data_IF_793775745863
#
_entry.id   IF_793775745863
#
_cell.length_a   1.000
_cell.length_b   1.000
_cell.length_c   1.000
_cell.angle_alpha   90.00
_cell.angle_beta   90.00
_cell.angle_gamma   90.00
#
_symmetry.space_group_name_H-M   'P 1'
#
loop_
_entity.id
_entity.type
_entity.pdbx_description
1 polymer ?
#
# COMPACT_ATOMS: atom_id res chain seq x y z
N UNK A 1 -13.67 -34.20 31.26
CA UNK A 1 -13.46 -34.34 30.46
C UNK A 1 -14.43 -32.89 29.82
N UNK A 2 -14.01 -31.69 29.61
CA UNK A 2 -14.85 -30.78 29.10
C UNK A 2 -14.54 -29.77 28.28
N UNK A 3 -15.31 -29.56 26.98
CA UNK A 3 -14.87 -29.10 25.90
C UNK A 3 -15.62 -27.50 26.10
N UNK A 4 -14.22 -26.82 25.70
CA UNK A 4 -14.34 -25.27 25.41
C UNK A 4 -15.11 -24.67 24.08
N UNK A 5 -16.52 -24.58 24.21
CA UNK A 5 -17.72 -23.52 23.03
C UNK A 5 -18.10 -22.67 23.57
N UNK A 6 -18.28 -21.83 24.58
CA UNK A 6 -19.27 -21.18 25.12
C UNK A 6 -18.78 -19.59 25.33
N UNK A 7 -17.82 -18.88 24.79
CA UNK A 7 -17.12 -17.63 25.26
C UNK A 7 -17.59 -16.79 24.19
N UNK A 8 -18.75 -16.57 23.63
CA UNK A 8 -18.92 -16.18 22.71
C UNK A 8 -20.00 -15.55 22.90
N UNK A 9 -21.04 -15.57 24.05
CA UNK A 9 -22.56 -14.89 24.51
C UNK A 9 -22.47 -13.94 25.94
N UNK A 10 -21.89 -13.15 25.41
CA UNK A 10 -22.13 -12.15 26.43
C UNK A 10 -21.76 -10.57 25.86
N UNK A 11 -22.57 -10.18 24.91
CA UNK A 11 -22.33 -8.92 24.27
C UNK A 11 -23.68 -8.08 23.99
N UNK A 12 -25.03 -8.96 24.37
CA UNK A 12 -26.71 -8.08 24.53
C UNK A 12 -27.09 -7.84 26.11
N UNK A 13 -26.49 -6.45 26.22
CA UNK A 13 -27.72 -5.89 27.60
C UNK A 13 -26.87 -4.58 27.56
N UNK A 14 -26.79 -3.69 27.05
CA UNK A 14 -26.88 -2.10 27.60
C UNK A 14 -28.50 -1.93 27.22
N UNK A 15 -28.95 -0.78 28.36
CA UNK A 15 -30.26 -0.91 28.87
C UNK A 15 -30.23 0.40 27.79
N UNK A 16 -31.80 0.67 26.88
CA UNK A 16 -31.97 1.53 26.48
C UNK A 16 -32.43 2.91 27.82
N UNK A 17 -31.87 3.97 27.38
CA UNK A 17 -33.52 4.86 28.31
C UNK A 17 -34.17 5.47 27.45
N UNK A 18 -35.54 5.93 27.98
CA UNK A 18 -37.43 5.72 27.65
C UNK A 18 -36.77 7.15 26.80
N UNK A 19 -37.08 7.27 25.71
CA UNK A 19 -37.49 8.56 24.77
C UNK A 19 -39.09 9.03 25.28
N UNK A 20 -39.36 10.43 25.62
CA UNK A 20 -40.71 10.99 25.80
C UNK A 20 -41.31 11.48 24.63
N UNK A 21 -41.97 11.17 24.50
CA UNK A 21 -43.34 10.23 23.59
C UNK A 21 -44.06 11.75 22.87
N UNK A 22 -43.79 12.26 21.62
CA UNK A 22 -44.22 13.81 21.07
C UNK A 22 -45.59 13.20 19.54
N UNK A 23 -46.52 13.42 20.14
CA UNK A 23 -47.77 13.41 19.04
C UNK A 23 -47.79 14.59 18.30
N UNK A 24 -47.28 14.67 16.79
CA UNK A 24 -47.86 15.53 15.92
C UNK A 24 -47.95 14.57 14.44
N UNK A 25 -48.92 15.12 14.28
CA UNK A 25 -49.22 14.55 12.86
C UNK A 25 -48.52 14.93 11.57
N UNK A 26 -48.95 14.18 10.21
CA UNK A 26 -48.10 14.87 9.25
C UNK A 26 -49.48 15.38 7.91
N UNK A 27 -49.01 15.32 6.92
CA UNK A 27 -47.47 16.42 6.13
C UNK A 27 -48.42 17.68 5.55
N UNK A 28 -48.18 18.59 4.01
CA UNK A 28 -47.57 17.74 3.26
C UNK A 28 -46.64 18.36 2.00
N UNK A 29 -46.80 16.72 1.01
CA UNK A 29 -45.67 16.77 0.19
C UNK A 29 -45.80 18.07 -1.13
N UNK A 30 -44.48 18.21 -1.13
CA UNK A 30 -44.37 19.54 -2.15
C UNK A 30 -43.04 19.45 -2.85
N UNK A 31 -43.67 18.45 -4.24
CA UNK A 31 -42.55 18.04 -5.40
C UNK A 31 -42.24 19.40 -6.42
N UNK A 32 -40.85 19.62 -6.22
CA UNK A 32 -40.53 20.89 -7.55
C UNK A 32 -39.54 20.62 -7.87
N UNK A 33 -39.52 19.95 -9.61
CA UNK A 33 -38.68 19.80 -10.09
C UNK A 33 -37.90 20.87 -10.65
N UNK A 34 -36.69 20.86 -11.00
CA UNK A 34 -36.22 21.95 -12.25
C UNK A 34 -35.58 22.71 -12.18
N UNK A 35 -33.98 22.90 -12.79
CA UNK A 35 -33.37 24.12 -12.81
C UNK A 35 -31.79 23.10 -12.63
N UNK A 36 -31.23 22.74 -13.14
CA UNK A 36 -30.35 22.65 -14.23
C UNK A 36 -29.21 24.37 -13.53
N UNK A 37 -28.24 23.60 -14.14
CA UNK A 37 -27.16 24.78 -14.65
C UNK A 37 -25.59 25.26 -13.17
N UNK A 38 -25.17 25.28 -12.46
CA UNK A 38 -23.80 25.09 -12.41
C UNK A 38 -22.92 23.96 -12.80
N UNK A 39 -22.50 24.33 -14.12
CA UNK A 39 -21.20 23.99 -14.46
C UNK A 39 -20.34 24.75 -13.54
N UNK A 40 -19.47 24.45 -12.78
CA UNK A 40 -18.39 24.97 -11.80
C UNK A 40 -17.35 23.89 -12.82
N UNK A 41 -17.03 24.90 -14.09
CA UNK A 41 -15.82 24.19 -14.86
C UNK A 41 -14.40 24.45 -13.93
N UNK A 42 -14.35 23.10 -13.48
CA UNK A 42 -12.61 22.96 -13.12
C UNK A 42 -11.51 23.25 -14.80
N UNK A 43 -11.34 24.95 -14.17
CA UNK A 43 -9.94 25.70 -14.74
C UNK A 43 -9.32 24.55 -14.08
N UNK A 44 -8.67 23.21 -14.99
CA UNK A 44 -7.87 22.70 -14.63
C UNK A 44 -6.68 24.24 -14.81
N UNK A 45 -6.17 24.17 -13.55
CA UNK A 45 -4.28 24.20 -13.30
C UNK A 45 -3.64 23.23 -14.21
N UNK A 46 -3.06 23.18 -15.42
CA UNK A 46 -2.16 22.11 -15.59
C UNK A 46 -1.06 22.31 -14.99
N UNK A 47 -1.01 22.87 -13.80
CA UNK A 47 0.08 22.68 -12.71
C UNK A 47 0.00 21.37 -11.79
N UNK A 48 1.03 20.42 -12.17
CA UNK A 48 0.76 19.07 -11.44
C UNK A 48 0.45 19.16 -10.04
N UNK A 49 -0.40 17.97 -9.13
CA UNK A 49 -0.76 18.47 -8.21
C UNK A 49 0.57 18.20 -7.18
N UNK A 50 0.17 19.21 -6.15
CA UNK A 50 1.23 19.41 -5.00
C UNK A 50 1.12 18.23 -4.52
N UNK A 51 2.55 17.34 -4.15
CA UNK A 51 2.34 16.15 -3.36
C UNK A 51 1.85 16.32 -1.66
N UNK A 52 1.15 15.33 -1.08
CA UNK A 52 0.77 15.72 0.23
C UNK A 52 2.27 15.52 1.07
N UNK A 53 2.91 14.12 0.76
CA UNK A 53 4.47 14.45 1.05
C UNK A 53 5.79 14.86 0.57
N UNK A 54 6.25 15.45 1.77
CA UNK A 54 7.64 16.16 0.60
C UNK A 54 8.66 15.20 0.22
N UNK A 55 8.79 13.54 0.51
CA UNK A 55 9.98 12.48 -0.11
C UNK A 55 8.81 11.32 0.71
N UNK A 56 9.59 10.21 -0.06
CA UNK A 56 9.30 9.20 0.23
C UNK A 56 9.51 8.83 1.96
N UNK A 57 10.29 8.94 2.12
CA UNK A 57 10.73 9.15 4.05
C UNK A 57 9.74 9.82 4.68
N UNK A 58 9.64 11.08 4.15
CA UNK A 58 7.99 11.80 4.87
C UNK A 58 7.09 10.44 4.65
N UNK A 59 6.85 10.09 3.89
CA UNK A 59 5.30 9.39 3.58
C UNK A 59 5.68 8.08 4.27
N UNK A 60 6.81 7.40 4.35
CA UNK A 60 6.85 6.15 5.07
C UNK A 60 7.34 6.67 6.69
N UNK A 61 7.89 7.39 7.20
CA UNK A 61 7.57 7.90 8.90
C UNK A 61 6.38 8.15 9.17
N UNK A 62 5.51 9.50 8.56
CA UNK A 62 4.40 9.73 9.38
C UNK A 62 2.98 9.00 8.79
N UNK A 63 3.47 8.22 7.46
CA UNK A 63 1.64 7.74 7.21
C UNK A 63 2.34 5.87 7.46
N UNK A 64 3.12 5.28 6.43
CA UNK A 64 3.10 4.06 5.90
C UNK A 64 3.62 2.90 6.79
N UNK A 65 4.26 3.61 8.05
CA UNK A 65 4.41 2.54 8.93
C UNK A 65 3.39 2.42 10.51
N UNK A 66 2.18 3.79 10.26
CA UNK A 66 1.31 3.55 11.04
C UNK A 66 -0.31 2.76 10.55
N UNK A 67 -0.45 2.61 9.15
CA UNK A 67 -1.63 2.09 8.53
C UNK A 67 -0.75 0.51 8.18
N UNK A 68 0.58 0.14 8.23
CA UNK A 68 1.63 -1.22 8.11
C UNK A 68 1.30 -2.04 9.23
N UNK A 69 0.90 -1.95 10.18
CA UNK A 69 1.42 -2.31 11.48
C UNK A 69 1.71 -3.84 11.41
N UNK A 70 2.69 -4.61 11.38
CA UNK A 70 2.71 -5.87 11.67
C UNK A 70 3.91 -6.51 12.74
N UNK A 71 3.03 -7.12 13.70
CA UNK A 71 4.42 -8.01 14.57
C UNK A 71 5.99 -8.55 14.05
N UNK A 72 7.17 -7.35 14.00
CA UNK A 72 8.21 -7.46 13.37
C UNK A 72 9.13 -8.91 14.26
N UNK A 73 8.44 -8.81 15.56
CA UNK A 73 9.22 -9.75 16.11
C UNK A 73 9.13 -11.04 15.96
N UNK A 74 8.05 -11.70 15.08
CA UNK A 74 7.78 -13.23 14.11
C UNK A 74 8.74 -13.04 13.18
N UNK A 75 8.90 -14.39 13.28
CA UNK A 75 9.76 -14.55 12.42
C UNK A 75 9.42 -15.05 10.74
N UNK A 76 8.48 -15.35 10.41
CA UNK A 76 7.40 -14.34 9.37
C UNK A 76 7.87 -13.15 8.46
N UNK A 77 8.15 -12.33 9.48
CA UNK A 77 7.93 -10.74 9.18
C UNK A 77 9.64 -10.32 9.35
N UNK A 78 10.37 -9.62 8.43
CA UNK A 78 11.12 -9.15 8.28
C UNK A 78 10.96 -7.72 8.31
N UNK A 79 11.74 -6.74 9.21
CA UNK A 79 11.57 -5.23 9.02
C UNK A 79 13.45 -4.82 9.10
N UNK A 80 13.42 -4.16 8.26
CA UNK A 80 14.74 -2.87 9.05
C UNK A 80 14.32 -1.54 9.55
N UNK A 81 14.75 -1.14 10.28
CA UNK A 81 14.78 0.41 10.50
C UNK A 81 15.49 1.45 9.47
N UNK A 82 16.85 0.59 9.18
CA UNK A 82 17.76 1.13 8.16
C UNK A 82 17.26 1.29 6.88
N UNK A 83 15.87 1.21 6.52
CA UNK A 83 15.48 0.44 5.31
C UNK A 83 15.87 1.18 3.88
N UNK A 84 16.26 2.33 4.53
CA UNK A 84 16.96 3.56 3.20
C UNK A 84 18.21 2.94 2.73
N UNK A 85 19.11 1.84 3.43
CA UNK A 85 20.60 1.21 3.24
C UNK A 85 19.86 0.32 2.04
N UNK A 86 18.67 -0.38 1.92
CA UNK A 86 18.92 -1.22 0.88
C UNK A 86 17.70 -0.67 -0.42
N UNK A 87 18.48 -0.80 -1.49
CA UNK A 87 18.23 -0.19 -2.38
C UNK A 87 16.87 -0.38 -3.45
N UNK A 88 16.84 -1.33 -3.08
CA UNK A 88 15.07 -2.57 -3.44
C UNK A 88 14.11 -1.55 -2.31
N UNK A 89 14.62 -2.11 -0.92
CA UNK A 89 13.50 -1.17 -0.80
C UNK A 89 12.92 0.17 -0.88
N UNK A 90 14.35 1.07 -0.91
CA UNK A 90 13.90 2.31 -1.36
C UNK A 90 12.90 2.66 -2.71
N UNK A 91 13.61 1.54 -3.68
CA UNK A 91 12.35 1.78 -5.10
C UNK A 91 11.19 1.76 -5.31
N UNK A 92 10.63 0.32 -4.10
CA UNK A 92 9.40 -0.21 -3.97
C UNK A 92 8.66 1.13 -2.82
N UNK A 93 9.18 1.87 -2.25
CA UNK A 93 8.20 2.36 -1.63
C UNK A 93 8.11 3.90 -2.27
N UNK A 94 9.71 3.82 -2.95
CA UNK A 94 9.28 5.26 -4.03
C UNK A 94 8.06 5.02 -4.63
N UNK A 95 8.02 3.69 -5.49
CA UNK A 95 7.03 3.63 -6.40
C UNK A 95 5.29 3.43 -5.63
N UNK A 96 5.13 3.23 -4.30
CA UNK A 96 4.41 2.79 -3.38
C UNK A 96 3.82 4.24 -3.28
N UNK A 97 4.92 5.06 -3.19
CA UNK A 97 4.60 6.92 -2.45
C UNK A 97 3.73 7.37 -3.71
N UNK A 98 4.64 7.41 -5.04
CA UNK A 98 3.93 8.16 -6.71
C UNK A 98 3.00 7.31 -6.34
N UNK A 99 2.13 5.79 -6.31
CA UNK A 99 1.18 5.23 -6.81
C UNK A 99 -0.09 6.06 -5.63
N UNK A 100 0.30 6.31 -4.53
CA UNK A 100 -0.24 6.77 -3.47
C UNK A 100 -0.62 8.42 -3.75
N UNK A 101 0.34 9.58 -3.95
CA UNK A 101 -0.05 10.49 -4.62
C UNK A 101 -1.02 10.67 -5.66
N UNK A 102 -0.90 9.60 -6.84
CA UNK A 102 -2.08 9.86 -7.56
C UNK A 102 -3.38 9.49 -7.28
N UNK A 103 -2.97 8.60 -7.19
CA UNK A 103 -4.79 7.52 -6.52
C UNK A 103 -5.64 8.15 -5.17
N UNK A 104 -5.02 8.91 -4.57
CA UNK A 104 -5.48 9.77 -3.77
C UNK A 104 -6.38 11.01 -4.18
N UNK A 105 -5.80 11.06 -4.91
CA UNK A 105 -6.71 12.36 -6.01
C UNK A 105 -8.35 11.38 -6.57
N UNK A 106 -8.19 10.68 -6.79
CA UNK A 106 -9.69 9.96 -7.16
C UNK A 106 -10.18 9.60 -5.64
N UNK A 107 -11.74 10.67 -5.79
CA UNK A 107 -12.71 10.52 -4.36
C UNK A 107 -13.13 9.27 -4.87
N UNK A 108 -13.29 8.75 -6.13
CA UNK A 108 -13.85 7.16 -6.09
C UNK A 108 -12.89 5.75 -5.69
N UNK A 109 -12.65 4.89 -6.01
CA UNK A 109 -12.07 4.03 -5.70
C UNK A 109 -10.66 4.02 -5.48
N UNK A 110 -9.86 4.97 -6.02
CA UNK A 110 -8.55 5.05 -5.92
C UNK A 110 -7.62 4.70 -4.73
N UNK A 111 -8.36 4.87 -3.54
CA UNK A 111 -7.46 4.38 -2.40
C UNK A 111 -7.90 2.84 -2.19
N UNK A 112 -8.99 2.41 -2.94
CA UNK A 112 -9.15 0.23 -3.04
C UNK A 112 -8.28 0.28 -3.79
N UNK A 113 -7.71 0.78 -5.40
CA UNK A 113 -7.19 0.53 -5.61
C UNK A 113 -5.59 0.35 -5.41
N UNK A 114 -5.12 1.47 -4.65
CA UNK A 114 -3.69 1.68 -4.00
C UNK A 114 -3.79 0.36 -3.31
N UNK A 115 -4.36 -0.12 -2.31
CA UNK A 115 -4.45 -0.84 -1.46
C UNK A 115 -4.16 -2.39 -2.01
N UNK A 116 -5.33 -2.61 -3.35
CA UNK A 116 -5.11 -3.78 -3.96
C UNK A 116 -3.74 -3.79 -4.87
N UNK A 117 -3.43 -2.85 -5.33
CA UNK A 117 -2.66 -3.09 -6.49
C UNK A 117 -1.22 -2.96 -6.29
N UNK A 118 -0.69 -1.94 -5.56
CA UNK A 118 0.68 -1.53 -5.01
C UNK A 118 0.85 -1.49 -4.08
N UNK A 119 -0.14 -1.28 -2.98
CA UNK A 119 0.21 -1.19 -1.30
C UNK A 119 0.64 -2.71 -0.74
N UNK A 120 -0.48 -3.28 -1.12
CA UNK A 120 -0.62 -4.96 -0.85
C UNK A 120 0.89 -5.96 -1.15
N UNK A 121 0.96 -5.67 -2.49
CA UNK A 121 2.27 -6.38 -3.12
C UNK A 121 3.73 -6.18 -2.61
N UNK A 122 3.70 -4.64 -2.54
CA UNK A 122 4.87 -4.02 -2.38
C UNK A 122 5.14 -4.37 -0.98
N UNK A 123 4.21 -4.14 0.35
CA UNK A 123 4.56 -4.76 1.47
C UNK A 123 4.73 -5.96 1.68
N UNK A 124 3.94 -7.07 1.21
CA UNK A 124 4.00 -8.32 1.42
C UNK A 124 5.75 -8.51 0.68
N UNK A 125 6.27 -8.67 -0.27
CA UNK A 125 7.18 -8.49 -0.92
C UNK A 125 8.43 -8.11 0.02
N UNK A 126 8.28 -7.10 1.02
CA UNK A 126 9.33 -6.54 1.70
C UNK A 126 9.19 -6.90 3.19
N UNK A 127 8.00 -7.96 4.29
CA UNK A 127 8.04 -8.33 5.16
C UNK A 127 8.58 -10.02 5.02
N UNK A 128 8.38 -10.55 3.48
CA UNK A 128 8.75 -11.63 3.39
C UNK A 128 10.91 -12.02 3.80
N UNK A 129 10.33 -13.05 4.62
CA UNK A 129 11.31 -13.30 4.67
C UNK A 129 13.04 -13.84 4.13
N UNK A 130 12.60 -14.09 3.01
CA UNK A 130 13.60 -14.38 1.67
C UNK A 130 13.67 -12.68 1.08
N UNK A 131 12.93 -11.43 1.33
CA UNK A 131 12.62 -10.31 0.60
C UNK A 131 13.83 -9.21 0.79
N UNK A 132 13.92 -8.28 0.39
CA UNK A 132 14.57 -6.94 0.69
C UNK A 132 15.38 -6.94 2.08
N UNK A 133 14.82 -7.48 3.19
CA UNK A 133 15.24 -7.01 4.25
C UNK A 133 15.66 -9.05 4.82
N UNK A 134 16.37 -9.71 4.23
CA UNK A 134 16.77 -11.07 4.44
C UNK A 134 17.95 -10.71 5.18
N UNK A 135 18.29 -11.03 6.27
CA UNK A 135 19.37 -10.74 6.83
C UNK A 135 19.08 -10.13 7.99
N UNK A 136 17.97 -8.99 8.06
CA UNK A 136 17.73 -7.78 8.60
C UNK A 136 16.71 -7.99 9.94
N UNK A 137 16.89 -7.30 10.96
CA UNK A 137 15.82 -8.13 12.21
C UNK A 137 15.69 -6.71 12.95
N UNK A 138 14.33 -6.18 13.13
CA UNK A 138 14.19 -5.10 14.06
C UNK A 138 14.14 -5.25 15.38
N UNK A 139 13.74 -6.57 15.91
CA UNK A 139 13.31 -6.60 17.01
C UNK A 139 15.15 -7.06 17.71
N UNK A 140 16.17 -7.67 16.97
CA UNK A 140 17.45 -7.26 17.48
C UNK A 140 18.22 -6.45 16.87
N UNK A 141 17.60 -5.33 16.70
CA UNK A 141 18.34 -4.15 15.90
C UNK A 141 19.50 -4.34 14.43
N UNK A 142 19.48 -5.58 14.23
CA UNK A 142 19.87 -6.27 12.93
C UNK A 142 20.45 -5.67 11.47
N UNK A 143 20.72 -5.02 11.17
CA UNK A 143 20.82 -4.42 9.56
C UNK A 143 22.47 -5.56 9.08
N UNK A 144 21.93 -6.24 7.98
CA UNK A 144 22.94 -7.01 7.15
C UNK A 144 22.16 -7.54 5.81
N UNK A 145 22.30 -6.40 4.92
CA UNK A 145 22.05 -6.45 3.62
C UNK A 145 23.06 -7.98 3.02
N UNK A 146 22.10 -8.78 2.75
CA UNK A 146 22.31 -10.28 2.08
C UNK A 146 23.19 -9.77 0.85
N UNK A 147 22.66 -8.62 -0.10
CA UNK A 147 23.09 -8.52 -1.54
C UNK A 147 22.84 -7.22 -1.98
N UNK A 148 24.07 -6.69 -1.88
CA UNK A 148 23.81 -4.85 -2.64
C UNK A 148 24.00 -5.11 -4.10
N UNK A 149 24.33 -5.84 -4.65
CA UNK A 149 24.00 -6.11 -6.31
C UNK A 149 24.01 -7.34 -6.75
N UNK A 150 23.59 -7.79 -7.68
CA UNK A 150 23.13 -9.27 -8.31
C UNK A 150 24.70 -9.26 -9.05
N UNK A 151 25.33 -10.29 -8.78
CA UNK A 151 26.31 -11.14 -10.02
C UNK A 151 26.17 -11.04 -11.45
N UNK A 152 26.65 -10.25 -11.88
CA UNK A 152 26.49 -10.02 -13.48
C UNK A 152 27.98 -9.83 -14.67
N UNK A 153 27.39 -10.76 -15.37
CA UNK A 153 29.09 -11.24 -16.35
C UNK A 153 28.55 -10.06 -17.19
N UNK A 154 29.58 -9.22 -17.88
CA UNK A 154 29.09 -7.89 -18.60
C UNK A 154 28.82 -8.83 -19.78
N UNK A 155 27.58 -8.58 -20.71
CA UNK A 155 27.51 -9.04 -21.89
C UNK A 155 27.69 -8.33 -22.86
N UNK A 156 28.35 -8.51 -24.18
CA UNK A 156 28.36 -8.17 -25.24
C UNK A 156 27.63 -7.25 -26.14
N UNK A 157 27.40 -6.09 -26.73
CA UNK A 157 25.92 -5.79 -26.96
C UNK A 157 25.86 -6.37 -28.99
N UNK A 158 26.74 -6.90 -29.54
CA UNK A 158 26.86 -7.84 -30.66
C UNK A 158 26.17 -9.00 -30.36
N UNK A 159 26.55 -9.29 -29.19
CA UNK A 159 26.32 -11.01 -28.91
C UNK A 159 24.44 -10.83 -28.68
N UNK A 160 24.08 -9.75 -27.71
CA UNK A 160 22.88 -9.27 -27.46
C UNK A 160 22.19 -9.18 -28.44
N UNK A 161 22.14 -8.48 -29.70
CA UNK A 161 21.48 -8.10 -30.61
C UNK A 161 21.55 -10.32 -31.65
N UNK A 162 22.62 -10.80 -31.26
CA UNK A 162 22.33 -12.13 -32.19
C UNK A 162 21.39 -13.25 -31.44
N UNK A 163 21.57 -12.73 -29.98
CA UNK A 163 20.72 -13.74 -29.48
C UNK A 163 18.71 -13.48 -29.61
N UNK A 164 18.70 -11.73 -29.49
CA UNK A 164 17.61 -11.25 -30.21
C UNK A 164 16.71 -12.00 -31.35
N UNK A 165 17.85 -11.17 -32.16
CA UNK A 165 17.44 -11.97 -33.65
C UNK A 165 17.14 -13.87 -34.00
N UNK A 166 17.31 -14.22 -32.93
CA UNK A 166 17.12 -15.89 -33.08
C UNK A 166 18.13 -16.46 -33.29
N UNK A 167 19.21 -15.83 -34.02
CA UNK A 167 20.56 -16.33 -34.24
C UNK A 167 21.99 -17.13 -33.98
N UNK A 168 21.10 -18.05 -32.58
CA UNK A 168 22.13 -18.28 -31.82
C UNK A 168 22.81 -19.66 -33.13
N UNK A 169 24.14 -19.41 -33.24
CA UNK A 169 25.05 -20.53 -34.13
C UNK A 169 25.09 -21.83 -33.16
N UNK A 170 23.75 -22.82 -33.22
CA UNK A 170 24.82 -24.14 -33.08
C UNK A 170 25.67 -24.15 -33.68
N UNK A 171 26.81 -24.61 -32.66
CA UNK A 171 28.21 -25.62 -32.68
C UNK A 171 29.01 -24.64 -31.96
N UNK A 172 30.17 -25.49 -31.61
CA UNK A 172 30.74 -26.83 -32.34
C UNK A 172 31.42 -27.64 -30.65
N UNK A 173 31.01 -28.53 -31.11
CA UNK A 173 31.73 -30.05 -29.81
C UNK A 173 33.57 -29.67 -30.98
#
# INVERSE_FOLDING_TARGET
MSTPDDLFDEMDELPAEPRPAADAPPPPTGRQERGAETESGAEGSDDPPVPEFSSVYDFVDTHLIFIFARDTSKPQFRWCAKWWLHGEAVSRFEALWRAYEQLRLDPGTGMSVWWRDHAGPAMAALFDPDGPFDGCSAELGRHEPVCQMLPVEPMDDALLRQIMSGQLQEGNN
#
